data_IF_013969579384
#
_entry.id   IF_013969579384
#
_cell.length_a   1.000
_cell.length_b   1.000
_cell.length_c   1.000
_cell.angle_alpha   90.00
_cell.angle_beta   90.00
_cell.angle_gamma   90.00
#
_symmetry.space_group_name_H-M   'P 1'
#
loop_
_entity.id
_entity.type
_entity.pdbx_description
1 polymer ?
#
# COMPACT_ATOMS: atom_id res chain seq x y z
N UNK A 1 15.18 -16.05 1.74
CA UNK A 1 14.20 -15.57 1.60
C UNK A 1 12.83 -15.37 1.22
N UNK A 2 11.47 -14.56 1.44
CA UNK A 2 10.18 -14.84 1.50
C UNK A 2 9.98 -16.35 0.51
N UNK A 3 9.14 -16.85 0.81
CA UNK A 3 8.31 -18.17 -0.24
C UNK A 3 7.32 -17.54 -0.48
N UNK A 4 6.56 -17.11 -1.78
CA UNK A 4 5.46 -16.91 -1.81
C UNK A 4 4.21 -17.88 -2.89
N UNK A 5 4.68 -18.83 -3.27
CA UNK A 5 4.63 -19.43 -4.45
C UNK A 5 3.37 -20.21 -3.80
N UNK A 6 1.96 -19.80 -5.03
CA UNK A 6 0.96 -20.34 -4.57
C UNK A 6 0.09 -19.33 -4.19
N UNK A 7 0.72 -17.86 -3.60
CA UNK A 7 0.09 -16.62 -3.58
C UNK A 7 -0.70 -15.73 -4.09
N UNK A 8 -2.07 -15.86 -4.70
CA UNK A 8 -2.39 -14.58 -5.41
C UNK A 8 -2.26 -13.53 -4.60
N UNK A 9 -1.62 -12.51 -5.03
CA UNK A 9 -1.23 -10.93 -4.58
C UNK A 9 -1.95 -9.93 -5.25
N UNK A 10 -2.61 -9.21 -4.83
CA UNK A 10 -3.49 -7.86 -5.66
C UNK A 10 -2.30 -6.52 -5.11
N UNK A 11 -1.64 -6.05 -6.18
CA UNK A 11 -0.45 -5.07 -5.84
C UNK A 11 -1.29 -3.73 -6.49
N UNK A 12 -2.16 -2.99 -5.56
CA UNK A 12 -2.74 -1.40 -5.98
C UNK A 12 -1.44 -0.24 -6.08
N UNK A 13 -2.03 0.63 -6.68
CA UNK A 13 -0.67 1.61 -7.25
C UNK A 13 0.69 0.61 -7.71
N UNK A 14 0.80 0.32 -9.14
CA UNK A 14 1.30 -0.41 -9.11
C UNK A 14 2.73 0.22 -10.41
N UNK A 15 1.58 1.86 -10.80
CA UNK A 15 2.89 2.07 -11.13
C UNK A 15 3.58 3.10 -10.30
N UNK A 16 3.68 3.00 -9.09
CA UNK A 16 4.85 4.37 -8.20
C UNK A 16 5.89 3.63 -8.32
N UNK A 17 6.63 3.97 -7.76
CA UNK A 17 8.20 3.98 -7.40
C UNK A 17 8.70 2.53 -6.51
N UNK A 18 7.77 2.73 -5.34
CA UNK A 18 7.54 1.59 -4.29
C UNK A 18 7.12 0.35 -4.80
N UNK A 19 5.89 1.01 -5.53
CA UNK A 19 5.10 -0.62 -6.21
C UNK A 19 6.08 -1.11 -7.03
N UNK A 20 6.82 -0.94 -8.09
CA UNK A 20 7.40 -1.46 -9.06
C UNK A 20 8.56 -2.49 -7.70
N UNK A 21 9.29 -1.84 -7.21
CA UNK A 21 10.20 -3.02 -6.16
C UNK A 21 9.42 -3.46 -5.50
N UNK A 22 8.03 -3.32 -4.79
CA UNK A 22 7.23 -4.61 -4.19
C UNK A 22 7.00 -5.32 -5.27
N UNK A 23 6.99 -5.44 -6.27
CA UNK A 23 6.19 -6.11 -7.25
C UNK A 23 7.59 -7.35 -7.60
N UNK A 24 8.53 -6.59 -7.63
CA UNK A 24 9.70 -7.17 -8.40
C UNK A 24 10.32 -8.59 -7.16
N UNK A 25 10.00 -7.84 -6.09
CA UNK A 25 10.17 -8.64 -5.07
C UNK A 25 9.20 -9.98 -4.45
N UNK A 26 8.06 -9.38 -4.57
CA UNK A 26 6.74 -10.26 -4.94
C UNK A 26 6.84 -11.55 -5.74
N UNK A 27 7.44 -11.46 -7.00
CA UNK A 27 7.50 -11.92 -8.03
C UNK A 27 8.74 -13.10 -8.02
N UNK A 28 9.67 -12.49 -7.17
CA UNK A 28 11.38 -12.94 -7.18
C UNK A 28 10.64 -14.04 -5.73
N UNK A 29 10.18 -13.78 -5.24
CA UNK A 29 9.49 -14.79 -4.02
C UNK A 29 8.42 -15.98 -4.18
N UNK A 30 8.34 -15.58 -5.80
CA UNK A 30 7.25 -17.02 -6.18
C UNK A 30 5.51 -16.56 -5.91
N UNK A 31 4.96 -15.53 -5.80
CA UNK A 31 3.79 -14.82 -5.78
C UNK A 31 3.13 -14.61 -7.35
N UNK A 32 2.22 -14.98 -7.79
CA UNK A 32 1.14 -14.24 -9.06
C UNK A 32 0.82 -13.22 -8.54
N UNK A 33 0.75 -12.34 -9.47
CA UNK A 33 0.40 -10.70 -9.03
C UNK A 33 -0.95 -10.42 -10.54
N UNK A 34 -1.73 -9.71 -9.38
CA UNK A 34 -2.84 -8.65 -10.07
C UNK A 34 -1.93 -7.26 -10.00
N UNK A 35 -1.49 -6.70 -10.94
CA UNK A 35 -1.46 -5.59 -11.06
C UNK A 35 -2.58 -4.16 -11.18
N UNK A 36 -3.09 -3.30 -9.85
CA UNK A 36 -3.91 -2.61 -10.44
C UNK A 36 -3.19 -0.88 -10.04
N UNK A 37 -3.81 -0.27 -11.34
CA UNK A 37 -3.12 1.28 -11.22
C UNK A 37 -4.02 1.93 -12.78
N UNK A 38 -3.35 2.91 -13.08
CA UNK A 38 -3.69 3.56 -14.00
C UNK A 38 -3.09 3.61 -15.54
N UNK A 39 -3.67 4.22 -16.68
CA UNK A 39 -2.73 4.66 -17.26
C UNK A 39 -1.31 4.58 -17.58
N UNK A 40 -0.79 5.43 -18.24
CA UNK A 40 0.48 4.62 -18.72
C UNK A 40 1.72 4.42 -17.53
N UNK A 41 1.52 4.58 -16.94
CA UNK A 41 2.30 4.00 -15.25
C UNK A 41 1.65 3.02 -15.07
N UNK A 42 0.99 2.43 -15.29
CA UNK A 42 0.80 1.19 -15.13
C UNK A 42 0.88 0.29 -16.31
N UNK A 43 1.16 0.58 -17.89
CA UNK A 43 1.35 -0.32 -18.82
C UNK A 43 3.48 -0.24 -18.72
N UNK A 44 3.81 1.06 -17.89
CA UNK A 44 5.09 0.77 -17.34
C UNK A 44 5.41 -0.05 -16.63
N UNK A 45 4.38 -0.26 -15.52
CA UNK A 45 4.82 -1.41 -14.70
C UNK A 45 4.47 -2.80 -15.22
N UNK A 46 3.89 -2.75 -16.09
CA UNK A 46 3.24 -4.19 -16.63
C UNK A 46 4.47 -4.85 -17.66
N UNK A 47 5.14 -3.69 -18.41
CA UNK A 47 6.76 -4.03 -19.37
C UNK A 47 7.56 -4.38 -18.45
N UNK A 48 7.79 -4.15 -17.31
CA UNK A 48 9.17 -4.68 -16.20
C UNK A 48 8.83 -5.87 -14.99
N UNK A 49 7.53 -6.14 -15.01
CA UNK A 49 7.29 -7.20 -14.04
C UNK A 49 5.87 -8.33 -14.34
N UNK A 50 6.22 -9.41 -14.74
CA UNK A 50 5.52 -10.34 -14.78
C UNK A 50 4.68 -10.62 -14.13
N UNK A 51 3.11 -10.06 -14.43
CA UNK A 51 2.16 -10.40 -13.80
C UNK A 51 0.99 -11.20 -14.71
N UNK A 52 0.16 -12.00 -13.40
CA UNK A 52 -0.98 -12.95 -14.11
C UNK A 52 -1.47 -12.16 -14.63
N UNK A 53 -2.59 -10.33 -14.20
CA UNK A 53 -3.36 -10.13 -14.65
C UNK A 53 -3.02 -8.54 -14.45
N UNK A 54 -3.75 -7.79 -15.31
CA UNK A 54 -3.27 -6.03 -15.24
C UNK A 54 -4.51 -5.13 -15.00
N UNK A 55 -4.92 -4.76 -14.28
CA UNK A 55 -6.51 -4.26 -14.19
C UNK A 55 -6.40 -2.19 -14.01
N UNK A 56 -6.71 -1.89 -15.57
CA UNK A 56 -6.64 -0.55 -15.42
C UNK A 56 -7.94 0.13 -14.44
N UNK A 57 -7.53 0.29 -13.37
CA UNK A 57 -8.71 0.95 -12.68
C UNK A 57 -8.59 2.28 -11.75
N UNK A 58 -9.76 2.97 -11.58
CA UNK A 58 -9.72 4.22 -10.96
C UNK A 58 -10.19 3.61 -9.49
N UNK A 59 -9.21 3.58 -8.53
CA UNK A 59 -9.73 2.94 -7.13
C UNK A 59 -10.55 4.16 -6.77
N UNK A 60 -10.30 5.35 -6.89
CA UNK A 60 -11.78 6.76 -5.93
C UNK A 60 -12.96 6.76 -7.01
N UNK A 61 -13.48 5.75 -8.13
CA UNK A 61 -14.46 5.25 -8.84
C UNK A 61 -14.96 3.87 -7.59
N UNK A 62 -16.45 4.12 -7.11
CA UNK A 62 -17.22 3.28 -6.64
C UNK A 62 -17.23 1.98 -6.93
N UNK A 63 -17.10 1.90 -8.38
CA UNK A 63 -17.23 1.33 -9.21
C UNK A 63 -16.34 -0.05 -9.39
N UNK A 64 -15.16 0.85 -9.45
CA UNK A 64 -13.88 -0.29 -8.81
C UNK A 64 -13.99 -1.83 -8.01
N UNK A 65 -15.15 -1.37 -6.79
CA UNK A 65 -15.41 -2.92 -5.82
C UNK A 65 -15.46 -3.94 -6.86
N UNK A 66 -16.30 -3.73 -7.61
CA UNK A 66 -17.49 -4.39 -8.28
C UNK A 66 -16.30 -5.70 -8.95
N UNK A 67 -15.30 -4.23 -10.11
CA UNK A 67 -14.70 -5.35 -10.54
C UNK A 67 -13.09 -5.96 -9.88
N UNK A 68 -12.85 -5.55 -8.80
CA UNK A 68 -11.84 -6.42 -7.77
C UNK A 68 -12.34 -7.45 -7.01
N UNK A 69 -13.73 -7.47 -7.07
CA UNK A 69 -15.03 -8.74 -6.48
C UNK A 69 -14.55 -10.07 -7.13
N UNK A 70 -14.03 -9.63 -8.17
CA UNK A 70 -13.96 -10.79 -9.42
C UNK A 70 -12.61 -11.76 -9.44
N UNK A 71 -11.94 -11.26 -8.71
CA UNK A 71 -10.49 -11.89 -8.33
C UNK A 71 -10.32 -12.32 -6.83
N UNK A 72 -9.97 -13.60 -6.82
CA UNK A 72 -9.75 -14.48 -5.50
C UNK A 72 -8.23 -14.00 -5.30
N UNK A 73 -8.01 -13.85 -4.20
CA UNK A 73 -6.29 -13.08 -4.04
C UNK A 73 -6.43 -13.37 -2.02
N UNK A 74 -4.75 -13.46 -2.11
CA UNK A 74 -4.32 -14.06 -0.67
C UNK A 74 -4.44 -13.18 0.34
N UNK A 75 -3.77 -11.87 -1.14
CA UNK A 75 -3.35 -10.67 -0.44
C UNK A 75 -3.59 -9.94 -0.71
N UNK A 76 -3.67 -8.37 0.07
CA UNK A 76 -3.86 -6.90 -0.67
C UNK A 76 -2.66 -6.56 -0.23
N UNK A 77 -2.10 -5.17 -1.14
CA UNK A 77 -0.65 -5.01 -0.97
C UNK A 77 -1.09 -3.32 -1.70
N UNK A 78 -1.92 -2.29 -0.46
CA UNK A 78 -2.04 -1.10 -1.27
C UNK A 78 -1.04 0.29 -1.11
N UNK A 79 -0.48 0.37 -2.18
CA UNK A 79 0.57 1.68 -2.06
C UNK A 79 0.19 2.43 -2.88
N UNK A 80 -1.22 3.02 -2.92
CA UNK A 80 -1.63 4.18 -3.96
C UNK A 80 -2.05 4.95 -2.64
N UNK A 81 -1.61 6.06 -3.01
CA UNK A 81 -1.78 7.60 -2.27
C UNK A 81 -0.81 9.24 -2.80
N UNK A 82 -1.33 10.15 -2.40
CA UNK A 82 -0.77 10.99 -2.76
C UNK A 82 0.01 11.74 -1.16
N UNK A 83 0.88 12.42 -1.81
CA UNK A 83 1.72 13.65 -0.79
C UNK A 83 1.65 14.94 -1.14
N UNK A 84 1.09 15.93 -0.17
CA UNK A 84 0.76 16.91 -0.17
C UNK A 84 1.49 17.89 0.95
N UNK A 85 1.73 18.66 0.91
CA UNK A 85 2.30 20.16 1.66
C UNK A 85 1.61 20.80 1.53
N UNK A 86 0.50 21.72 2.76
CA UNK A 86 -0.17 23.07 2.62
C UNK A 86 -0.07 23.87 4.20
N UNK A 87 -0.36 25.12 3.93
CA UNK A 87 -0.18 25.36 5.22
C UNK A 87 -1.69 25.59 5.58
N UNK A 88 -2.05 25.41 6.94
CA UNK A 88 -3.47 24.92 7.34
C UNK A 88 -4.64 25.81 7.09
N UNK A 89 -4.01 27.16 7.18
CA UNK A 89 -5.72 28.17 6.90
C UNK A 89 -5.35 28.40 5.55
N UNK A 90 -4.75 28.01 5.04
CA UNK A 90 -5.02 28.18 2.98
C UNK A 90 -5.52 26.93 2.92
N UNK A 91 -6.10 25.82 3.51
CA UNK A 91 -6.24 24.28 3.10
C UNK A 91 -7.96 24.37 2.97
N UNK A 92 -8.41 24.25 1.65
CA UNK A 92 -10.19 24.42 1.42
C UNK A 92 -10.55 22.99 1.38
N UNK A 93 -11.72 22.65 1.41
CA UNK A 93 -12.63 21.89 1.66
C UNK A 93 -12.60 20.24 0.39
N UNK A 94 -12.00 21.04 -0.46
CA UNK A 94 -11.24 20.16 -1.82
C UNK A 94 -10.29 19.61 -1.44
N UNK A 95 -9.33 20.17 -1.16
CA UNK A 95 -7.86 20.00 -0.64
C UNK A 95 -8.14 18.44 0.58
N UNK A 96 -9.06 18.75 1.03
CA UNK A 96 -9.48 17.79 2.17
C UNK A 96 -10.04 16.25 1.48
N UNK A 97 -11.30 16.88 0.56
CA UNK A 97 -11.70 15.51 -0.10
C UNK A 97 -10.44 14.74 -1.00
N UNK A 98 -9.85 15.74 -1.65
CA UNK A 98 -8.72 15.32 -2.48
C UNK A 98 -7.61 13.90 -2.12
N UNK A 99 -7.30 14.41 -0.39
CA UNK A 99 -6.39 14.06 0.18
C UNK A 99 -7.13 12.46 0.75
N UNK A 100 -8.17 12.91 1.18
CA UNK A 100 -8.38 11.77 1.84
C UNK A 100 -9.22 10.77 0.69
N UNK A 101 -9.72 11.28 -0.42
CA UNK A 101 -9.55 10.48 -1.50
C UNK A 101 -8.60 8.94 -1.84
N UNK A 102 -7.53 10.22 -2.75
CA UNK A 102 -6.28 9.66 -2.56
C UNK A 102 -5.66 8.34 -2.29
N UNK A 103 -5.95 8.92 -0.22
CA UNK A 103 -5.25 8.21 0.35
C UNK A 103 -5.92 6.77 1.42
N UNK A 104 -6.97 7.16 1.78
CA UNK A 104 -8.58 6.73 2.62
C UNK A 104 -9.29 6.18 1.35
N UNK A 105 -10.12 6.42 0.47
CA UNK A 105 -11.02 6.43 -0.52
C UNK A 105 -10.54 4.92 -1.12
N UNK A 106 -9.35 5.11 -1.12
CA UNK A 106 -8.44 4.42 -2.34
C UNK A 106 -8.58 2.93 -1.84
N UNK A 107 -8.11 2.74 -0.56
CA UNK A 107 -7.50 1.87 0.52
C UNK A 107 -8.81 1.05 0.79
N UNK A 108 -10.11 1.83 1.04
CA UNK A 108 -11.50 1.31 1.14
C UNK A 108 -12.41 0.68 0.43
N UNK A 109 -11.92 0.98 -1.06
CA UNK A 109 -12.38 0.43 -2.18
C UNK A 109 -11.61 -0.68 -2.54
N UNK A 110 -10.51 -1.06 -2.34
CA UNK A 110 -9.20 -2.01 -2.78
C UNK A 110 -10.16 -3.09 -1.45
N UNK A 111 -10.07 -2.52 -0.15
CA UNK A 111 -10.46 -3.79 0.72
C UNK A 111 -11.86 -4.02 0.46
N UNK A 112 -12.84 -3.21 0.09
CA UNK A 112 -14.63 -3.89 0.10
C UNK A 112 -14.18 -5.18 -1.06
N UNK A 113 -13.41 -4.81 -2.45
CA UNK A 113 -13.14 -5.59 -3.35
C UNK A 113 -12.77 -6.86 -2.80
N UNK A 114 -11.85 -7.00 -1.96
CA UNK A 114 -10.89 -7.90 -1.81
C UNK A 114 -11.56 -9.16 -0.37
N UNK A 115 -11.91 -8.31 0.05
CA UNK A 115 -12.35 -8.71 2.06
C UNK A 115 -13.22 -9.56 1.81
N UNK A 116 -14.14 -9.94 1.08
CA UNK A 116 -15.84 -10.97 1.20
C UNK A 116 -14.92 -12.16 0.41
N UNK A 117 -14.05 -12.41 -0.37
CA UNK A 117 -13.55 -13.10 -0.59
C UNK A 117 -12.65 -14.45 0.54
N UNK A 118 -11.80 -13.03 0.48
CA UNK A 118 -10.64 -13.75 2.28
C UNK A 118 -11.44 -14.38 3.28
N UNK A 119 -12.42 -13.30 4.08
CA UNK A 119 -12.92 -14.38 4.70
C UNK A 119 -13.99 -15.46 4.20
N UNK A 120 -14.75 -15.22 3.42
CA UNK A 120 -14.88 -16.84 2.71
C UNK A 120 -13.81 -18.34 2.89
N UNK A 121 -12.55 -17.95 1.99
CA UNK A 121 -11.71 -18.76 2.32
C UNK A 121 -10.97 -18.73 3.81
N UNK A 122 -11.32 -17.90 4.85
CA UNK A 122 -10.56 -17.94 6.02
C UNK A 122 -9.35 -17.57 6.28
N UNK A 123 -8.57 -17.11 5.22
CA UNK A 123 -7.01 -17.11 5.18
C UNK A 123 -7.33 -15.08 3.97
N UNK A 124 -6.04 -14.66 4.59
CA UNK A 124 -6.01 -13.19 3.59
C UNK A 124 -5.27 -12.39 4.82
N UNK A 125 -4.66 -11.56 4.02
CA UNK A 125 -3.91 -10.00 4.38
C UNK A 125 -3.71 -8.70 3.73
N UNK A 126 -3.76 -7.92 4.58
CA UNK A 126 -4.60 -6.40 4.22
C UNK A 126 -3.13 -5.91 4.63
N UNK A 127 -2.02 -5.20 3.68
CA UNK A 127 -1.18 -4.40 3.51
C UNK A 127 -1.40 -3.25 3.53
N UNK A 128 -1.34 -1.86 4.34
CA UNK A 128 -1.58 -0.23 3.87
C UNK A 128 -0.16 -0.12 4.19
N UNK A 129 0.11 1.37 2.77
CA UNK A 129 0.97 1.74 3.12
C UNK A 129 1.33 2.99 4.03
N UNK A 130 0.97 3.23 5.07
CA UNK A 130 1.38 5.03 5.96
C UNK A 130 2.08 6.10 5.51
N UNK A 131 2.60 6.38 6.89
CA UNK A 131 3.84 7.68 6.62
C UNK A 131 4.32 7.78 8.29
N UNK A 132 5.48 8.63 8.13
CA UNK A 132 6.29 8.64 9.58
C UNK A 132 5.25 10.22 10.04
N UNK A 133 4.76 11.06 9.69
CA UNK A 133 3.76 11.44 9.76
C UNK A 133 2.41 10.97 10.88
N UNK A 134 1.95 10.27 10.43
CA UNK A 134 0.81 9.37 10.83
C UNK A 134 1.46 8.49 12.23
N UNK A 135 2.52 7.98 11.72
CA UNK A 135 2.94 6.98 12.91
C UNK A 135 3.36 7.92 13.86
N UNK A 136 3.53 9.26 13.96
CA UNK A 136 4.14 10.45 15.03
C UNK A 136 3.05 11.14 15.56
N UNK A 137 1.46 10.89 14.70
CA UNK A 137 0.85 11.74 15.03
C UNK A 137 0.85 13.43 14.49
N UNK A 138 1.69 13.65 13.97
CA UNK A 138 2.42 15.00 13.47
C UNK A 138 3.08 15.36 12.31
N UNK A 139 2.88 16.55 11.51
CA UNK A 139 3.36 16.48 10.56
C UNK A 139 3.26 18.27 9.72
N UNK A 140 4.26 18.80 10.75
CA UNK A 140 4.49 20.52 10.18
C UNK A 140 4.43 20.55 8.83
N UNK A 141 3.12 21.66 8.10
CA UNK A 141 3.04 21.77 6.83
C UNK A 141 2.19 20.78 6.09
N UNK A 142 1.82 20.08 6.86
CA UNK A 142 1.35 18.42 5.98
C UNK A 142 -0.30 17.79 7.10
N UNK A 143 -0.66 18.86 7.46
CA UNK A 143 -1.62 18.29 7.99
C UNK A 143 -2.90 17.66 7.67
N UNK A 144 -3.29 17.79 6.14
CA UNK A 144 -4.43 16.67 5.69
C UNK A 144 -3.41 15.68 5.56
N UNK A 145 -2.53 15.79 5.04
CA UNK A 145 -1.97 14.39 4.34
C UNK A 145 -1.54 13.57 5.60
N UNK A 146 -1.07 13.93 6.75
CA UNK A 146 -1.04 13.48 8.08
C UNK A 146 -2.34 12.59 8.84
N UNK A 147 -3.35 13.40 8.52
CA UNK A 147 -4.70 12.86 8.85
C UNK A 147 -5.13 11.43 7.89
N UNK A 148 -4.99 12.07 6.76
CA UNK A 148 -5.25 10.71 5.30
C UNK A 148 -4.27 9.91 5.90
N UNK A 149 -3.37 9.52 6.21
CA UNK A 149 -2.07 8.73 6.23
C UNK A 149 -2.62 7.94 7.86
N UNK A 150 -2.94 8.86 8.49
CA UNK A 150 -3.59 8.12 9.84
C UNK A 150 -4.64 7.38 9.51
N UNK A 151 -5.45 7.86 9.11
CA UNK A 151 -6.76 7.15 8.76
C UNK A 151 -6.59 5.82 8.11
N UNK A 152 -5.60 5.86 7.42
CA UNK A 152 -5.00 4.99 6.54
C UNK A 152 -4.91 3.50 7.67
N UNK A 153 -3.56 3.93 8.54
CA UNK A 153 -2.95 3.29 9.85
C UNK A 153 -4.14 3.06 10.33
N UNK A 154 -5.16 4.06 11.06
CA UNK A 154 -5.95 3.04 11.70
C UNK A 154 -7.22 2.25 11.40
N UNK A 155 -7.86 2.63 9.85
CA UNK A 155 -8.54 1.86 9.09
C UNK A 155 -8.07 0.23 9.02
N UNK A 156 -6.36 0.00 8.86
CA UNK A 156 -5.92 -0.87 9.00
C UNK A 156 -5.87 -1.97 10.44
N UNK A 157 -5.64 -1.26 11.02
CA UNK A 157 -5.19 -1.89 12.94
C UNK A 157 -6.59 -2.02 12.86
N UNK A 158 -7.59 -1.51 12.67
CA UNK A 158 -8.76 -1.91 13.25
C UNK A 158 -9.95 -2.71 12.73
N UNK A 159 -9.32 -3.03 11.05
CA UNK A 159 -9.77 -4.17 10.33
C UNK A 159 -9.22 -5.36 10.98
N UNK A 160 -7.91 -5.21 11.54
CA UNK A 160 -7.15 -6.45 11.74
C UNK A 160 -7.70 -6.86 13.11
N UNK A 161 -8.49 -5.98 14.41
CA UNK A 161 -8.70 -6.71 15.23
C UNK A 161 -10.15 -6.80 14.89
N UNK A 162 -10.95 -6.04 14.40
CA UNK A 162 -12.12 -7.04 14.28
C UNK A 162 -12.32 -8.44 13.07
N UNK A 163 -11.39 -8.72 12.18
CA UNK A 163 -11.22 -10.26 11.32
C UNK A 163 -10.21 -10.71 12.36
N UNK A 164 -10.01 -10.50 13.90
CA UNK A 164 -9.11 -11.75 14.09
C UNK A 164 -10.01 -12.41 14.46
N UNK A 165 -9.30 -14.08 14.21
CA UNK A 165 -10.30 -15.01 14.46
C UNK A 165 -10.77 -15.40 13.34
N UNK A 166 -11.24 -14.41 11.87
CA UNK A 166 -11.90 -15.02 10.84
C UNK A 166 -10.67 -15.27 9.97
N UNK A 167 -9.31 -14.89 10.10
CA UNK A 167 -8.43 -15.56 9.37
C UNK A 167 -7.83 -14.75 8.44
N UNK A 168 -8.54 -13.29 8.54
CA UNK A 168 -8.07 -12.23 7.96
C UNK A 168 -6.74 -11.32 8.53
N UNK A 169 -5.89 -10.80 7.99
CA UNK A 169 -5.23 -10.10 8.99
C UNK A 169 -5.08 -9.20 8.39
N UNK A 170 -4.57 -7.76 9.16
CA UNK A 170 -3.63 -6.17 8.85
C UNK A 170 -2.25 -5.88 9.01
N UNK A 171 -1.67 -5.38 8.19
CA UNK A 171 -0.37 -5.21 8.25
C UNK A 171 0.03 -3.49 7.96
N UNK A 172 0.07 -2.49 8.49
CA UNK A 172 0.43 -1.15 8.17
C UNK A 172 1.89 -1.16 8.23
N UNK A 173 2.75 -0.28 7.53
CA UNK A 173 4.06 -0.09 6.64
C UNK A 173 3.94 1.46 6.83
N UNK A 174 5.08 1.74 7.95
CA UNK A 174 5.22 3.03 8.07
C UNK A 174 6.71 3.74 7.55
N UNK A 175 6.76 4.25 6.29
CA UNK A 175 7.99 4.78 5.97
C UNK A 175 8.15 5.71 6.09
N UNK A 176 9.32 5.59 7.80
CA UNK A 176 9.71 6.99 8.31
C UNK A 176 11.00 7.95 8.02
N UNK A 177 10.89 7.80 6.53
CA UNK A 177 11.41 9.04 5.69
C UNK A 177 10.84 8.79 4.39
N UNK A 178 11.55 9.70 4.05
CA UNK A 178 11.48 9.94 2.13
C UNK A 178 11.83 8.20 1.63
N UNK A 179 11.29 7.63 0.45
CA UNK A 179 11.21 6.99 -0.37
C UNK A 179 12.27 7.04 -1.33
N UNK A 180 13.98 6.15 -1.12
CA UNK A 180 14.29 6.99 -2.82
C UNK A 180 13.60 6.39 -4.21
N UNK A 181 13.24 7.43 -4.61
CA UNK A 181 12.27 7.31 -5.71
C UNK A 181 12.89 8.72 -6.81
N UNK A 182 12.53 8.26 -8.47
CA UNK A 182 13.38 9.45 -8.98
C UNK A 182 13.16 10.73 -8.45
N UNK A 183 11.37 10.77 -8.02
CA UNK A 183 10.72 12.29 -7.73
C UNK A 183 11.65 12.90 -6.45
N UNK A 184 11.93 11.98 -5.94
CA UNK A 184 12.63 13.02 -4.48
C UNK A 184 14.44 12.97 -4.84
N UNK A 185 14.57 12.35 -5.79
CA UNK A 185 16.62 12.69 -5.96
C UNK A 185 15.87 13.84 -6.81
N UNK A 186 14.92 14.06 -8.15
CA UNK A 186 14.96 15.27 -8.58
C UNK A 186 14.35 16.37 -7.63
N UNK A 187 13.60 16.20 -6.39
CA UNK A 187 13.64 17.27 -5.49
C UNK A 187 15.45 17.12 -4.38
N UNK A 188 16.17 16.74 -4.98
CA UNK A 188 17.80 17.32 -4.36
C UNK A 188 17.73 16.20 -3.04
N UNK A 189 16.65 15.65 -2.96
CA UNK A 189 17.10 14.24 -1.57
C UNK A 189 18.02 13.50 -2.13
N UNK A 190 19.62 12.76 -1.08
CA UNK A 190 20.54 11.88 -1.46
C UNK A 190 19.91 10.61 -1.25
N UNK A 191 20.54 9.60 -1.85
CA UNK A 191 20.66 8.01 -1.30
C UNK A 191 20.54 8.21 0.25
N UNK A 192 21.18 8.58 0.59
CA UNK A 192 21.38 8.55 2.31
C UNK A 192 20.80 8.59 2.97
N UNK A 193 19.92 9.60 2.87
CA UNK A 193 19.00 10.24 3.30
C UNK A 193 17.52 9.20 2.92
N UNK A 194 17.59 8.79 2.19
CA UNK A 194 16.34 7.94 1.98
C UNK A 194 16.43 6.89 1.95
N UNK A 195 15.11 5.89 2.31
CA UNK A 195 15.05 4.97 2.36
C UNK A 195 14.96 3.55 0.93
N UNK A 196 15.90 3.01 1.57
CA UNK A 196 16.24 1.89 0.21
C UNK A 196 14.58 1.13 -0.09
N UNK A 197 13.99 1.57 -1.44
CA UNK A 197 12.68 0.53 -1.82
C UNK A 197 12.25 -0.82 -2.29
N UNK A 198 13.71 -1.43 -2.01
CA UNK A 198 13.76 -2.93 -2.15
C UNK A 198 13.77 -3.23 -0.93
N UNK A 199 14.43 -2.66 0.31
CA UNK A 199 14.80 -2.83 1.65
C UNK A 199 12.64 -2.69 2.24
N UNK A 200 12.26 -2.18 1.84
CA UNK A 200 10.86 -2.24 2.18
C UNK A 200 10.39 -2.90 1.39
N UNK A 201 9.97 -3.49 0.29
CA UNK A 201 9.80 -4.49 -0.15
C UNK A 201 10.09 -6.16 0.20
N UNK A 202 10.91 -6.25 0.50
CA UNK A 202 11.80 -7.26 1.85
C UNK A 202 10.97 -7.34 2.71
N UNK A 203 11.01 -5.97 3.43
CA UNK A 203 9.77 -5.97 4.76
C UNK A 203 8.63 -6.35 4.49
N UNK A 204 7.89 -6.29 3.05
CA UNK A 204 6.54 -6.12 3.13
C UNK A 204 6.56 -7.68 2.68
N UNK A 205 7.04 -8.40 1.82
CA UNK A 205 7.25 -9.93 1.27
C UNK A 205 7.37 -10.84 2.41
N UNK A 206 8.82 -10.42 3.34
CA UNK A 206 8.51 -10.87 5.28
C UNK A 206 6.79 -10.96 6.09
N UNK A 207 6.50 -9.70 5.53
CA UNK A 207 5.58 -9.95 6.27
C UNK A 207 4.20 -10.40 5.98
N UNK A 208 4.25 -11.03 4.68
CA UNK A 208 3.27 -11.85 3.95
C UNK A 208 3.44 -13.64 4.82
N UNK A 209 4.53 -13.46 4.53
CA UNK A 209 4.84 -15.12 4.57
C UNK A 209 5.39 -15.52 6.36
N UNK A 210 4.70 -14.47 7.48
CA UNK A 210 4.54 -14.25 8.32
C UNK A 210 3.53 -15.57 8.59
N UNK A 211 3.58 -17.11 9.85
CA UNK A 211 2.75 -17.59 10.09
C UNK A 211 1.57 -17.06 11.12
N UNK A 212 0.29 -16.83 10.84
CA UNK A 212 -0.72 -16.43 11.74
C UNK A 212 -0.49 -16.63 13.05
N UNK A 213 -0.04 -17.08 13.61
CA UNK A 213 0.68 -17.08 15.07
C UNK A 213 1.55 -16.40 15.67
N UNK A 214 2.15 -15.79 14.54
CA UNK A 214 3.37 -14.97 14.54
C UNK A 214 3.59 -13.96 13.44
N UNK A 215 2.31 -13.09 13.34
CA UNK A 215 2.02 -12.33 12.17
C UNK A 215 2.78 -10.79 12.87
N UNK A 216 3.04 -10.18 11.88
CA UNK A 216 3.17 -8.42 12.13
C UNK A 216 2.32 -7.33 11.14
N UNK A 217 1.99 -6.96 12.38
CA UNK A 217 0.64 -5.76 12.49
C UNK A 217 1.40 -4.17 12.00
N UNK A 218 2.31 -4.07 12.39
CA UNK A 218 3.30 -2.26 12.64
C UNK A 218 4.74 -2.93 11.49
N UNK A 219 5.00 -2.46 10.42
CA UNK A 219 6.29 -1.95 10.17
C UNK A 219 6.85 -0.77 10.20
N UNK A 220 8.11 -0.26 11.19
CA UNK A 220 8.73 0.91 10.73
C UNK A 220 9.54 1.24 10.23
N UNK A 221 10.18 1.44 9.53
CA UNK A 221 11.23 1.24 8.20
C UNK A 221 12.08 2.99 8.34
N UNK A 222 13.53 2.84 8.80
CA UNK A 222 14.01 4.20 8.75
C UNK A 222 14.89 4.06 7.67
N UNK A 223 15.44 5.10 7.06
CA UNK A 223 16.87 5.62 6.23
C UNK A 223 18.25 5.27 7.32
N UNK A 224 19.07 4.82 7.06
CA UNK A 224 19.95 4.98 7.67
C UNK A 224 21.00 6.20 8.37
N UNK A 225 20.57 7.27 9.35
CA UNK A 225 21.11 8.08 8.88
C UNK A 225 19.96 8.51 10.84
#
# INVERSE_FOLDING_TARGET
MANLSGTTIMLTGAGGALATAVAQELVDAGAELILVGRGESLKRAEDRVPATEVLDLDLSDPASIEELRRHKVDALVHTVGAYGMQDAHKATPDDLNGMMTANMTTLFHAVQGVLPHMLKQKEGMIVGVSAAQAARMSGKGAALYTASKAAVAAYVLSLHDELKGKGVRGCVVYPMGAIDTPTNREAGMTWEATIDPRGMAQSIAHALTRPPRAHLTELKIYPDV
#
